data_IF_257056742677
#
_entry.id   IF_257056742677
#
_cell.length_a   1.000
_cell.length_b   1.000
_cell.length_c   1.000
_cell.angle_alpha   90.00
_cell.angle_beta   90.00
_cell.angle_gamma   90.00
#
_symmetry.space_group_name_H-M   'P 1'
#
loop_
_entity.id
_entity.type
_entity.pdbx_description
1 polymer ?
#
# COMPACT_ATOMS: atom_id res chain seq x y z
N UNK A 1 -28.22 -37.03 10.88
CA UNK A 1 -27.04 -35.81 9.96
C UNK A 1 -26.40 -36.52 9.70
N UNK A 2 -25.51 -37.71 9.11
CA UNK A 2 -24.86 -38.46 8.73
C UNK A 2 -24.99 -38.71 7.13
N UNK A 3 -25.91 -38.64 6.42
CA UNK A 3 -26.86 -38.68 5.29
C UNK A 3 -26.21 -37.17 4.28
N UNK A 4 -26.75 -36.10 5.18
CA UNK A 4 -26.47 -34.35 4.84
C UNK A 4 -25.53 -34.46 4.49
N UNK A 5 -24.23 -34.75 5.19
CA UNK A 5 -22.93 -34.05 4.93
C UNK A 5 -22.19 -35.08 3.77
N UNK A 6 -22.49 -36.69 3.05
CA UNK A 6 -22.23 -36.86 2.33
C UNK A 6 -22.64 -36.57 1.26
N UNK A 7 -24.00 -36.29 1.30
CA UNK A 7 -24.31 -35.58 0.06
C UNK A 7 -23.71 -33.89 -0.42
N UNK A 8 -23.53 -33.69 0.43
CA UNK A 8 -22.73 -32.29 0.46
C UNK A 8 -21.58 -32.24 -0.27
N UNK A 9 -20.40 -33.36 0.31
CA UNK A 9 -19.50 -33.89 -0.31
C UNK A 9 -19.40 -34.17 -1.66
N UNK A 10 -20.28 -35.21 -1.74
CA UNK A 10 -20.62 -35.53 -3.28
C UNK A 10 -20.87 -34.36 -4.59
N UNK A 11 -21.82 -33.74 -4.17
CA UNK A 11 -22.12 -32.55 -4.97
C UNK A 11 -20.54 -31.73 -5.04
N UNK A 12 -19.88 -31.30 -4.22
CA UNK A 12 -18.75 -30.49 -4.34
C UNK A 12 -17.75 -30.87 -5.10
N UNK A 13 -17.51 -32.79 -4.64
CA UNK A 13 -16.54 -33.06 -5.67
C UNK A 13 -17.01 -33.28 -7.06
N UNK A 14 -18.63 -33.19 -7.82
CA UNK A 14 -19.03 -33.22 -9.08
C UNK A 14 -18.79 -31.79 -9.54
N UNK A 15 -18.71 -30.93 -8.92
CA UNK A 15 -18.59 -29.39 -9.33
C UNK A 15 -16.61 -29.28 -9.91
N UNK A 16 -16.00 -30.09 -8.65
CA UNK A 16 -14.72 -29.68 -9.32
C UNK A 16 -14.28 -30.65 -10.14
N UNK A 17 -14.97 -31.70 -10.00
CA UNK A 17 -14.41 -32.67 -11.63
C UNK A 17 -14.74 -32.29 -12.80
N UNK A 18 -16.20 -31.62 -12.85
CA UNK A 18 -16.37 -30.80 -14.13
C UNK A 18 -15.80 -29.48 -14.14
N UNK A 19 -15.28 -28.86 -13.41
CA UNK A 19 -14.23 -27.51 -13.82
C UNK A 19 -13.15 -27.75 -14.57
N UNK A 20 -12.69 -29.18 -13.68
CA UNK A 20 -11.28 -29.35 -14.36
C UNK A 20 -11.48 -29.78 -15.80
N UNK A 21 -12.16 -30.93 -15.72
CA UNK A 21 -12.67 -31.64 -17.11
C UNK A 21 -13.17 -30.62 -18.39
N UNK A 22 -13.77 -29.40 -17.75
CA UNK A 22 -14.17 -28.52 -18.95
C UNK A 22 -12.47 -27.58 -19.43
N UNK A 23 -11.45 -27.27 -18.45
CA UNK A 23 -10.52 -27.24 -18.96
C UNK A 23 -9.39 -27.61 -19.79
N UNK A 24 -9.46 -29.18 -19.28
CA UNK A 24 -8.74 -30.05 -20.48
C UNK A 24 -9.55 -30.38 -21.54
N UNK A 25 -10.90 -29.87 -22.23
CA UNK A 25 -11.54 -30.03 -22.82
C UNK A 25 -11.22 -28.78 -23.76
N UNK A 26 -10.97 -27.60 -23.64
CA UNK A 26 -10.79 -26.54 -24.19
C UNK A 26 -9.43 -26.53 -24.64
N UNK A 27 -7.95 -27.36 -23.32
CA UNK A 27 -6.34 -27.07 -23.90
C UNK A 27 -6.50 -28.23 -25.45
N UNK A 28 -7.72 -29.23 -25.44
CA UNK A 28 -7.43 -30.32 -26.56
C UNK A 28 -7.64 -29.60 -27.60
N UNK A 29 -8.94 -28.85 -27.40
CA UNK A 29 -9.23 -27.83 -28.85
C UNK A 29 -8.27 -27.35 -29.51
N UNK A 30 -7.17 -26.44 -28.49
CA UNK A 30 -6.02 -25.33 -28.87
C UNK A 30 -5.03 -26.46 -29.56
N UNK A 31 -5.35 -27.63 -28.75
CA UNK A 31 -3.74 -28.42 -29.40
C UNK A 31 -4.22 -28.98 -31.01
N UNK A 32 -5.31 -28.87 -31.31
CA UNK A 32 -5.78 -29.31 -32.58
C UNK A 32 -5.74 -28.16 -33.88
N UNK A 33 -5.56 -26.74 -33.40
CA UNK A 33 -5.77 -26.23 -34.16
C UNK A 33 -4.15 -25.04 -34.46
N UNK A 34 -3.50 -25.84 -33.98
CA UNK A 34 -1.80 -25.30 -34.73
C UNK A 34 -1.04 -26.27 -36.05
N UNK A 35 -2.05 -26.93 -36.68
CA UNK A 35 -1.28 -27.66 -37.82
C UNK A 35 -0.96 -26.70 -38.61
N UNK A 36 0.57 -26.60 -39.66
CA UNK A 36 0.60 -26.20 -40.45
C UNK A 36 0.53 -24.38 -40.25
N UNK A 37 2.10 -23.79 -40.09
CA UNK A 37 2.30 -22.85 -41.41
C UNK A 37 3.92 -22.36 -41.15
N UNK A 38 4.45 -22.57 -41.95
CA UNK A 38 5.98 -22.67 -42.04
C UNK A 38 6.54 -20.96 -42.32
N UNK A 39 8.54 -20.99 -41.94
CA UNK A 39 8.93 -20.49 -42.04
C UNK A 39 9.01 -19.29 -42.67
N UNK A 40 9.53 -17.98 -42.37
CA UNK A 40 10.25 -17.24 -43.14
C UNK A 40 11.14 -16.28 -42.55
N UNK A 41 12.52 -16.29 -42.88
CA UNK A 41 13.53 -15.43 -41.96
C UNK A 41 13.91 -14.40 -42.44
N UNK A 42 13.90 -13.63 -41.87
CA UNK A 42 14.42 -12.26 -41.87
C UNK A 42 14.75 -11.23 -40.61
N UNK A 43 16.13 -11.27 -40.76
CA UNK A 43 17.24 -10.66 -39.87
C UNK A 43 16.90 -9.04 -40.13
N UNK A 44 16.17 -8.30 -39.38
CA UNK A 44 16.97 -7.04 -39.05
C UNK A 44 17.04 -6.48 -37.84
N UNK A 45 18.24 -5.97 -37.75
CA UNK A 45 18.92 -6.40 -36.62
C UNK A 45 18.49 -4.86 -35.90
N UNK A 46 17.83 -4.65 -35.35
CA UNK A 46 17.27 -3.55 -34.23
C UNK A 46 17.53 -4.58 -32.13
N UNK A 47 18.98 -4.15 -32.36
CA UNK A 47 19.16 -4.21 -30.77
C UNK A 47 18.32 -3.43 -30.07
N UNK A 48 17.29 -4.09 -29.67
CA UNK A 48 16.62 -3.57 -28.40
C UNK A 48 17.47 -3.31 -26.96
N UNK A 49 17.72 -2.28 -26.75
CA UNK A 49 18.53 -2.41 -25.38
C UNK A 49 17.49 -2.30 -24.26
N UNK A 50 17.84 -3.83 -23.24
CA UNK A 50 17.36 -3.90 -22.42
C UNK A 50 16.98 -2.72 -21.75
N UNK A 51 15.88 -2.49 -20.91
CA UNK A 51 15.92 -1.80 -19.57
C UNK A 51 16.09 -2.05 -18.81
N UNK A 52 17.87 -1.05 -18.26
CA UNK A 52 18.41 -1.69 -17.08
C UNK A 52 18.32 -0.57 -15.68
N UNK A 53 17.21 -1.65 -15.55
CA UNK A 53 16.21 -1.70 -14.16
C UNK A 53 16.39 -2.52 -13.29
N UNK A 54 16.91 -2.62 -12.15
CA UNK A 54 17.11 -3.25 -10.85
C UNK A 54 16.01 -3.01 -10.08
N UNK A 55 15.95 -3.78 -8.75
CA UNK A 55 14.67 -3.62 -7.80
C UNK A 55 15.35 -2.70 -6.61
N UNK A 56 14.55 -1.84 -6.41
CA UNK A 56 15.02 -0.79 -5.42
C UNK A 56 14.00 -0.65 -4.20
N UNK A 57 13.00 -1.41 -4.07
CA UNK A 57 12.04 -1.04 -3.28
C UNK A 57 10.60 -0.68 -4.17
N UNK A 58 9.66 -0.76 -3.32
CA UNK A 58 8.40 -0.40 -3.78
C UNK A 58 7.65 1.02 -4.75
N UNK A 59 8.37 1.86 -3.56
CA UNK A 59 8.43 4.16 -4.37
C UNK A 59 9.53 3.73 -4.77
N UNK A 60 10.48 3.58 -5.48
CA UNK A 60 11.59 3.43 -6.19
C UNK A 60 11.34 2.66 -7.48
N UNK A 61 10.84 1.27 -7.38
CA UNK A 61 10.32 0.85 -8.44
C UNK A 61 9.36 1.45 -8.94
N UNK A 62 7.96 2.06 -8.61
CA UNK A 62 6.88 2.48 -8.76
C UNK A 62 7.64 3.92 -9.75
N UNK A 63 8.49 4.86 -9.42
CA UNK A 63 8.95 5.75 -10.20
C UNK A 63 9.46 5.59 -11.44
N UNK A 64 10.35 4.46 -11.32
CA UNK A 64 10.92 3.78 -12.87
C UNK A 64 9.82 3.08 -13.60
N UNK A 65 8.89 2.91 -12.98
CA UNK A 65 7.49 1.98 -13.68
C UNK A 65 7.11 3.27 -14.30
N UNK A 66 6.50 4.03 -13.76
CA UNK A 66 5.81 5.19 -14.13
C UNK A 66 6.92 6.16 -15.31
N UNK A 67 8.17 6.22 -14.91
CA UNK A 67 9.29 6.97 -16.14
C UNK A 67 9.13 6.09 -17.13
N UNK A 68 9.34 4.89 -17.37
CA UNK A 68 9.35 3.95 -18.46
C UNK A 68 8.24 4.71 -19.29
N UNK A 69 7.21 4.47 -18.87
CA UNK A 69 5.88 4.62 -19.85
C UNK A 69 5.30 5.72 -19.89
N UNK A 70 5.89 6.58 -19.49
CA UNK A 70 6.01 8.13 -19.81
C UNK A 70 6.78 8.86 -20.59
N UNK A 71 8.50 7.94 -20.24
CA UNK A 71 8.53 7.64 -21.68
C UNK A 71 8.84 7.36 -22.90
N UNK A 72 7.77 6.47 -23.42
CA UNK A 72 7.75 4.78 -23.99
C UNK A 72 5.96 5.12 -24.49
N UNK A 73 5.73 5.79 -23.88
CA UNK A 73 3.92 5.46 -24.21
C UNK A 73 3.27 6.90 -24.11
N UNK A 74 3.85 7.96 -23.33
CA UNK A 74 3.80 9.39 -23.43
C UNK A 74 2.43 8.90 -22.36
N UNK A 75 3.13 8.35 -21.27
CA UNK A 75 1.40 8.59 -20.03
C UNK A 75 1.52 9.50 -19.40
N UNK A 76 0.11 9.99 -18.74
CA UNK A 76 -0.16 10.86 -17.98
C UNK A 76 0.57 10.19 -16.50
N UNK A 77 0.24 11.38 -16.07
CA UNK A 77 0.76 10.78 -14.10
C UNK A 77 -0.61 10.29 -13.79
N UNK A 78 -1.85 10.43 -13.84
CA UNK A 78 -2.95 9.96 -13.59
C UNK A 78 -2.88 8.31 -14.15
N UNK A 79 -2.89 7.94 -15.28
CA UNK A 79 -2.73 6.59 -15.84
C UNK A 79 -1.58 6.03 -15.07
N UNK A 80 -0.53 6.92 -15.47
CA UNK A 80 0.62 5.91 -14.37
C UNK A 80 0.41 5.26 -13.35
N UNK A 81 -0.10 6.42 -12.37
CA UNK A 81 -0.99 5.80 -11.14
C UNK A 81 -1.60 4.78 -11.28
N UNK A 82 -2.74 5.39 -11.63
CA UNK A 82 -3.96 4.17 -11.90
C UNK A 82 -3.61 2.59 -11.91
N UNK A 83 -2.33 2.26 -12.84
CA UNK A 83 -2.16 1.22 -13.34
C UNK A 83 -1.26 0.84 -12.09
N UNK A 84 -0.12 1.42 -11.96
CA UNK A 84 0.53 1.28 -10.19
C UNK A 84 -0.28 1.17 -9.60
N UNK A 85 -1.71 1.67 -9.02
CA UNK A 85 -2.41 0.90 -8.10
C UNK A 85 -3.29 -0.30 -8.00
N UNK A 86 -2.83 -0.88 -9.64
CA UNK A 86 -3.30 -1.96 -9.85
C UNK A 86 -2.48 -2.99 -9.34
N UNK A 87 -1.03 -2.84 -9.62
CA UNK A 87 0.23 -4.15 -9.88
C UNK A 87 0.44 -3.69 -8.67
N UNK A 88 0.28 -2.61 -7.62
CA UNK A 88 0.70 -3.04 -6.14
C UNK A 88 -0.35 -3.75 -5.69
N UNK A 89 -1.47 -3.93 -5.56
CA UNK A 89 -2.31 -4.92 -4.48
C UNK A 89 -1.66 -6.34 -5.99
N UNK A 90 -1.37 -6.69 -7.00
CA UNK A 90 -0.91 -7.91 -7.07
C UNK A 90 0.44 -8.42 -7.25
N UNK A 91 1.79 -7.45 -7.20
CA UNK A 91 3.12 -7.68 -6.43
C UNK A 91 3.44 -7.05 -5.47
N UNK A 92 2.98 -5.79 -4.48
CA UNK A 92 3.28 -4.60 -4.29
C UNK A 92 4.43 -4.42 -4.78
N UNK A 93 4.18 -3.89 -6.40
CA UNK A 93 5.31 -3.30 -7.25
C UNK A 93 6.57 -4.19 -6.90
N UNK A 94 6.72 -5.47 -6.48
CA UNK A 94 8.27 -6.32 -6.47
C UNK A 94 8.11 -7.48 -7.30
N UNK A 95 9.04 -7.17 -8.27
CA UNK A 95 9.26 -8.23 -9.11
C UNK A 95 9.45 -9.60 -9.27
N UNK A 96 9.84 -9.83 -7.94
CA UNK A 96 9.95 -11.18 -7.07
C UNK A 96 8.94 -11.74 -6.36
N UNK A 97 7.55 -10.94 -7.10
CA UNK A 97 6.65 -11.48 -6.40
C UNK A 97 5.84 -12.80 -6.67
N UNK A 98 6.02 -13.61 -5.70
CA UNK A 98 5.32 -14.99 -5.97
C UNK A 98 4.15 -15.46 -5.35
N UNK A 99 2.77 -15.90 -5.66
CA UNK A 99 1.63 -16.54 -5.39
C UNK A 99 2.29 -17.62 -5.24
N UNK A 100 2.11 -18.35 -3.82
CA UNK A 100 2.29 -19.35 -3.10
C UNK A 100 1.58 -20.70 -3.43
N UNK A 101 0.03 -20.33 -3.94
CA UNK A 101 -1.00 -20.85 -4.19
C UNK A 101 -1.20 -21.13 -5.77
N UNK A 102 -0.89 -20.10 -6.53
CA UNK A 102 -1.28 -20.42 -8.00
C UNK A 102 0.20 -20.55 -8.72
N UNK A 103 1.32 -19.79 -8.14
CA UNK A 103 2.67 -19.99 -8.61
C UNK A 103 2.99 -18.60 -9.86
N UNK A 104 1.85 -17.82 -9.58
CA UNK A 104 1.78 -16.79 -10.16
C UNK A 104 3.31 -15.68 -10.05
N UNK A 105 3.60 -15.20 -10.89
CA UNK A 105 4.45 -14.41 -10.36
C UNK A 105 5.19 -12.77 -11.18
N UNK A 106 5.83 -12.38 -10.49
CA UNK A 106 6.11 -10.74 -11.00
C UNK A 106 5.07 -9.68 -10.84
N UNK A 107 5.35 -8.63 -11.58
CA UNK A 107 4.61 -7.36 -11.32
C UNK A 107 3.18 -7.43 -11.52
N UNK A 108 2.56 -8.15 -12.54
CA UNK A 108 1.37 -8.11 -13.16
C UNK A 108 1.07 -9.88 -12.89
N UNK A 109 1.66 -10.79 -11.67
CA UNK A 109 1.34 -12.05 -11.26
C UNK A 109 0.83 -13.23 -12.55
N UNK A 110 2.04 -12.91 -13.46
CA UNK A 110 1.81 -13.67 -14.69
C UNK A 110 1.98 -14.98 -14.29
N UNK A 111 0.97 -15.67 -14.99
CA UNK A 111 0.61 -17.41 -14.91
C UNK A 111 0.56 -18.09 -16.22
N UNK A 112 0.84 -19.90 -16.30
CA UNK A 112 0.60 -20.07 -17.27
C UNK A 112 1.58 -20.39 -18.73
N UNK A 113 1.39 -19.95 -19.72
CA UNK A 113 1.71 -19.59 -21.00
C UNK A 113 2.39 -18.08 -21.00
N UNK A 114 1.64 -17.40 -20.35
CA UNK A 114 1.92 -15.91 -19.65
C UNK A 114 3.51 -16.19 -18.87
N UNK A 115 3.61 -16.66 -18.05
CA UNK A 115 4.39 -16.95 -17.68
C UNK A 115 5.80 -17.45 -18.32
N UNK A 116 6.16 -18.16 -18.65
CA UNK A 116 6.85 -18.91 -19.78
C UNK A 116 7.35 -18.39 -20.69
N UNK A 117 6.49 -17.51 -21.32
CA UNK A 117 6.97 -16.44 -21.71
C UNK A 117 7.96 -15.21 -21.10
N UNK A 118 7.39 -15.05 -20.20
CA UNK A 118 8.19 -13.99 -19.38
C UNK A 118 9.89 -14.68 -19.22
N UNK A 119 9.71 -15.87 -18.86
CA UNK A 119 10.82 -16.88 -18.65
C UNK A 119 11.78 -16.81 -20.14
N UNK A 120 11.06 -17.46 -20.94
CA UNK A 120 11.85 -17.32 -22.30
C UNK A 120 12.58 -15.83 -22.40
N UNK A 121 11.66 -14.88 -22.45
CA UNK A 121 12.39 -13.36 -22.72
C UNK A 121 14.06 -12.88 -21.42
N UNK A 122 13.44 -13.66 -20.16
CA UNK A 122 15.09 -13.65 -19.51
C UNK A 122 15.80 -14.24 -19.66
N UNK A 123 15.42 -15.81 -20.20
CA UNK A 123 16.79 -16.36 -20.92
C UNK A 123 17.47 -16.02 -21.99
N UNK A 124 16.66 -15.22 -22.55
CA UNK A 124 17.10 -14.49 -24.82
C UNK A 124 17.94 -13.21 -23.87
N UNK A 125 17.39 -12.62 -22.83
CA UNK A 125 18.07 -11.67 -22.06
C UNK A 125 19.32 -11.79 -21.34
N UNK A 126 19.73 -13.24 -20.94
CA UNK A 126 20.70 -13.45 -20.06
C UNK A 126 20.37 -12.85 -18.61
N UNK A 127 19.18 -12.45 -18.29
CA UNK A 127 19.09 -11.92 -17.07
C UNK A 127 17.67 -12.47 -16.40
N UNK A 128 18.05 -12.43 -14.87
CA UNK A 128 16.28 -13.22 -14.44
C UNK A 128 15.43 -13.00 -14.43
N UNK A 129 14.25 -13.86 -14.61
CA UNK A 129 13.00 -13.15 -14.84
C UNK A 129 11.99 -12.04 -13.92
N UNK A 130 12.71 -12.34 -12.45
CA UNK A 130 12.28 -11.40 -11.33
C UNK A 130 13.43 -10.16 -11.67
N UNK A 131 14.08 -9.77 -12.76
CA UNK A 131 14.83 -8.40 -13.19
C UNK A 131 13.43 -7.02 -13.46
N UNK A 132 13.46 -6.31 -12.80
CA UNK A 132 12.56 -5.13 -13.17
C UNK A 132 12.54 -4.77 -14.44
N UNK A 133 13.44 -4.84 -15.33
CA UNK A 133 13.46 -4.34 -16.73
C UNK A 133 12.98 -5.34 -17.70
N UNK A 134 13.67 -6.19 -17.58
CA UNK A 134 12.82 -7.77 -17.86
C UNK A 134 11.28 -7.93 -17.74
N UNK A 135 10.76 -7.81 -16.62
CA UNK A 135 9.40 -7.26 -16.85
C UNK A 135 8.84 -6.84 -17.37
N UNK A 136 9.24 -5.20 -17.47
CA UNK A 136 8.68 -3.85 -18.30
C UNK A 136 8.83 -3.99 -19.52
N UNK A 137 10.41 -4.64 -20.43
CA UNK A 137 9.92 -5.65 -21.12
C UNK A 137 8.88 -6.43 -21.91
N UNK A 138 8.59 -7.02 -21.18
CA UNK A 138 7.38 -8.21 -21.43
C UNK A 138 6.58 -7.75 -21.32
N UNK A 139 6.05 -6.97 -20.46
CA UNK A 139 4.03 -6.07 -20.45
C UNK A 139 4.65 -5.05 -21.67
N UNK A 140 5.36 -4.86 -22.23
CA UNK A 140 5.60 -4.16 -23.32
C UNK A 140 5.46 -4.31 -24.72
N UNK A 141 5.71 -5.99 -24.76
CA UNK A 141 5.41 -7.35 -25.78
C UNK A 141 4.44 -7.40 -25.48
N UNK A 142 3.61 -7.97 -24.40
CA UNK A 142 1.85 -7.91 -24.63
C UNK A 142 1.10 -6.62 -24.74
N UNK A 143 1.78 -5.54 -24.30
CA UNK A 143 0.82 -4.38 -24.94
C UNK A 143 0.83 -4.61 -26.33
N UNK A 144 2.37 -4.70 -26.87
CA UNK A 144 2.41 -5.02 -28.75
C UNK A 144 1.41 -6.10 -29.42
N UNK A 145 1.07 -7.15 -28.73
CA UNK A 145 0.18 -8.12 -29.29
C UNK A 145 -1.09 -7.43 -29.54
N UNK A 146 -1.65 -7.93 -30.78
CA UNK A 146 -2.95 -7.82 -31.00
C UNK A 146 -4.33 -7.98 -30.01
N UNK A 147 -3.95 -8.88 -29.08
CA UNK A 147 -4.94 -8.65 -27.68
C UNK A 147 -4.94 -7.63 -26.90
N UNK A 148 -3.50 -7.42 -26.56
CA UNK A 148 -3.50 -5.92 -25.53
C UNK A 148 -3.27 -4.76 -25.75
N UNK A 149 -2.86 -4.41 -27.50
CA UNK A 149 -2.59 -3.48 -28.34
C UNK A 149 -4.02 -1.97 -27.70
N UNK A 150 -5.18 -2.55 -27.71
CA UNK A 150 -5.91 -1.22 -27.06
C UNK A 150 -5.48 -0.63 -25.93
N UNK A 151 -4.81 -1.52 -25.06
CA UNK A 151 -4.60 -1.27 -23.57
C UNK A 151 -3.96 0.32 -23.49
N UNK A 152 -3.01 -0.12 -24.54
CA UNK A 152 -2.46 1.76 -24.77
C UNK A 152 -2.91 2.86 -24.62
N UNK A 153 -4.55 3.02 -25.04
CA UNK A 153 -5.14 4.21 -24.97
C UNK A 153 -5.19 4.40 -23.28
N UNK A 154 -5.23 3.33 -22.61
CA UNK A 154 -5.24 3.59 -21.17
C UNK A 154 -4.01 4.72 -20.61
N UNK A 155 -2.78 4.89 -21.08
CA UNK A 155 -1.94 5.78 -20.56
C UNK A 155 -1.90 7.29 -21.07
N UNK A 156 -2.96 7.43 -21.93
CA UNK A 156 -4.13 8.67 -22.40
C UNK A 156 -4.91 9.30 -21.27
N UNK A 157 -5.19 8.61 -20.29
CA UNK A 157 -6.33 8.60 -19.91
C UNK A 157 -5.87 9.91 -18.23
N UNK A 158 -6.86 10.95 -18.16
CA UNK A 158 -6.43 12.22 -17.58
C UNK A 158 -7.21 12.32 -15.99
N UNK A 159 -7.58 10.64 -15.99
CA UNK A 159 -8.31 10.25 -14.75
C UNK A 159 -7.86 9.01 -14.09
N UNK A 160 -7.34 9.30 -12.93
CA UNK A 160 -6.41 8.09 -12.49
C UNK A 160 -7.13 6.71 -11.83
N UNK A 161 -9.18 6.83 -11.31
CA UNK A 161 -9.54 5.60 -10.78
C UNK A 161 -10.42 5.02 -12.49
N UNK A 162 -10.46 5.73 -13.17
CA UNK A 162 -11.08 5.27 -14.90
C UNK A 162 -9.46 4.80 -15.39
N UNK A 163 -8.36 5.30 -14.65
CA UNK A 163 -7.50 4.33 -15.46
C UNK A 163 -7.22 3.21 -14.72
N UNK A 164 -7.31 2.91 -13.66
CA UNK A 164 -7.55 1.79 -12.60
C UNK A 164 -8.16 1.09 -13.16
N UNK A 165 -9.55 1.15 -13.45
CA UNK A 165 -10.66 0.52 -13.91
C UNK A 165 -10.50 0.16 -15.27
N UNK A 166 -9.84 0.44 -15.59
CA UNK A 166 -9.86 0.02 -17.01
C UNK A 166 -8.21 -0.93 -17.49
N UNK A 167 -7.56 -0.50 -16.74
CA UNK A 167 -6.11 -1.32 -16.63
C UNK A 167 -6.61 -3.12 -15.91
N UNK A 168 -7.19 -2.89 -14.62
CA UNK A 168 -7.97 -3.97 -13.72
C UNK A 168 -9.00 -4.55 -14.96
N UNK A 169 -9.75 -4.12 -16.12
CA UNK A 169 -10.73 -4.71 -16.61
C UNK A 169 -10.49 -5.85 -17.95
N UNK A 170 -9.44 -4.97 -18.62
CA UNK A 170 -8.47 -4.67 -20.18
C UNK A 170 -7.73 -5.29 -19.88
N UNK A 171 -6.66 -5.32 -18.98
CA UNK A 171 -5.14 -5.93 -19.15
C UNK A 171 -5.27 -7.31 -17.67
N UNK A 172 -5.77 -6.71 -16.82
CA UNK A 172 -5.88 -8.05 -15.57
C UNK A 172 -6.77 -9.13 -16.20
N UNK A 173 -7.82 -8.62 -17.22
CA UNK A 173 -8.90 -9.30 -17.47
C UNK A 173 -10.00 -9.54 -16.17
N UNK A 174 -10.41 -9.19 -15.16
CA UNK A 174 -10.78 -9.25 -14.32
C UNK A 174 -12.17 -9.37 -14.61
N UNK A 175 -13.15 -8.47 -15.69
CA UNK A 175 -14.42 -8.23 -15.80
C UNK A 175 -15.44 -9.04 -15.67
N UNK A 176 -14.86 -10.63 -15.49
CA UNK A 176 -16.01 -11.64 -15.05
C UNK A 176 -15.89 -12.14 -13.52
N UNK A 177 -15.18 -11.59 -12.65
CA UNK A 177 -14.48 -11.68 -11.34
C UNK A 177 -14.70 -10.09 -10.36
N UNK A 178 -16.07 -9.98 -10.45
CA UNK A 178 -16.17 -8.67 -9.70
C UNK A 178 -15.80 -8.92 -8.13
N UNK A 179 -15.84 -10.05 -7.55
CA UNK A 179 -15.40 -10.34 -5.86
C UNK A 179 -13.78 -9.92 -5.78
N UNK A 180 -12.75 -10.41 -7.08
CA UNK A 180 -11.27 -9.64 -6.76
C UNK A 180 -11.42 -8.48 -7.65
N UNK A 181 -12.12 -7.62 -7.82
CA UNK A 181 -11.78 -6.18 -7.83
C UNK A 181 -11.25 -5.22 -7.31
N UNK A 182 -11.61 -5.66 -5.98
CA UNK A 182 -11.20 -4.59 -4.87
C UNK A 182 -10.97 -3.04 -5.67
N UNK A 183 -11.71 -2.92 -6.11
CA UNK A 183 -11.64 -1.50 -6.45
C UNK A 183 -11.37 -0.20 -5.43
N UNK A 184 -11.84 -0.39 -4.27
CA UNK A 184 -11.91 0.98 -3.21
C UNK A 184 -10.62 0.76 -2.82
N UNK A 185 -9.24 -0.56 -2.84
CA UNK A 185 -8.48 -0.87 -2.34
C UNK A 185 -7.43 -0.62 -3.69
N UNK A 186 -7.87 -0.53 -4.63
CA UNK A 186 -7.00 -0.42 -5.83
C UNK A 186 -6.95 1.46 -5.82
N UNK A 187 -7.67 2.06 -5.87
CA UNK A 187 -7.86 3.43 -6.27
C UNK A 187 -7.08 3.81 -4.70
N UNK A 188 -7.62 3.34 -3.64
CA UNK A 188 -6.28 4.30 -3.04
C UNK A 188 -5.02 4.21 -2.85
N UNK A 189 -4.33 2.83 -3.33
CA UNK A 189 -3.11 3.34 -3.90
C UNK A 189 -2.60 3.95 -5.37
N UNK A 190 -4.29 3.63 -6.36
CA UNK A 190 -3.67 4.79 -7.64
C UNK A 190 -3.33 6.10 -7.21
N UNK A 191 -4.34 6.79 -6.20
CA UNK A 191 -4.42 8.04 -5.76
C UNK A 191 -2.84 8.07 -5.10
N UNK A 192 -2.62 7.12 -3.77
CA UNK A 192 -1.29 7.42 -3.45
C UNK A 192 0.22 7.87 -4.34
N UNK A 193 -0.35 6.72 -5.29
CA UNK A 193 0.62 6.98 -6.62
C UNK A 193 0.91 8.42 -6.86
N UNK A 194 -0.67 8.91 -7.34
CA UNK A 194 -0.92 9.95 -8.37
C UNK A 194 -0.13 11.01 -7.32
N UNK A 195 -0.25 11.02 -6.05
CA UNK A 195 0.32 12.15 -4.97
C UNK A 195 2.17 12.25 -5.15
N UNK A 196 2.29 10.58 -5.29
CA UNK A 196 4.09 10.57 -5.53
C UNK A 196 4.58 10.95 -6.92
N UNK A 197 4.02 10.80 -7.58
CA UNK A 197 4.38 11.10 -9.28
C UNK A 197 4.00 12.10 -10.43
N UNK A 198 2.66 12.72 -9.33
CA UNK A 198 1.45 13.66 -10.28
C UNK A 198 2.11 15.20 -9.76
N UNK A 199 2.69 15.41 -8.91
CA UNK A 199 3.25 16.90 -8.74
C UNK A 199 4.33 17.15 -9.63
N UNK A 200 4.29 18.30 -10.57
CA UNK A 200 5.24 18.53 -11.47
C UNK A 200 6.41 18.81 -11.11
N UNK A 201 7.39 17.68 -11.48
CA UNK A 201 8.73 17.47 -11.64
C UNK A 201 9.50 18.24 -12.03
N UNK A 202 10.31 18.85 -11.12
CA UNK A 202 11.39 20.12 -12.04
C UNK A 202 13.10 19.30 -11.66
N UNK A 203 13.07 18.09 -11.02
CA UNK A 203 14.06 17.09 -10.93
C UNK A 203 14.54 15.97 -11.10
N UNK A 204 14.07 15.54 -12.32
CA UNK A 204 14.22 14.46 -13.02
C UNK A 204 16.24 14.45 -13.97
N UNK A 205 16.67 15.77 -13.44
CA UNK A 205 17.88 16.13 -13.49
C UNK A 205 19.04 15.61 -13.15
N UNK A 206 19.30 15.55 -11.49
CA UNK A 206 20.58 15.76 -11.27
C UNK A 206 20.87 14.75 -9.93
N UNK A 207 19.87 13.67 -9.41
CA UNK A 207 20.20 13.30 -8.52
C UNK A 207 21.08 11.43 -8.61
N UNK A 208 21.58 11.45 -9.73
CA UNK A 208 22.87 10.23 -10.28
C UNK A 208 23.98 10.85 -9.46
N UNK A 209 24.16 12.08 -8.60
CA UNK A 209 25.82 11.67 -7.85
C UNK A 209 25.48 12.64 -6.13
N UNK A 210 24.93 11.53 -5.47
CA UNK A 210 25.62 11.24 -3.78
C UNK A 210 25.12 10.10 -3.62
N UNK A 211 25.34 8.79 -4.20
CA UNK A 211 25.46 7.51 -3.55
C UNK A 211 27.07 7.74 -2.67
N UNK A 212 27.29 7.81 -2.18
CA UNK A 212 28.26 7.72 -1.40
C UNK A 212 28.36 8.57 -0.02
N UNK A 213 28.10 8.26 1.03
CA UNK A 213 28.24 9.11 2.43
C UNK A 213 27.04 8.66 3.06
N UNK A 214 26.46 8.04 3.72
CA UNK A 214 25.98 7.88 5.59
C UNK A 214 25.90 6.27 5.79
N UNK A 215 26.81 5.71 5.37
CA UNK A 215 26.79 4.44 6.05
C UNK A 215 28.01 4.46 7.51
N UNK A 216 27.17 5.61 8.84
CA UNK A 216 27.63 5.97 10.25
C UNK A 216 26.52 6.28 11.18
N UNK A 217 25.77 5.60 11.66
CA UNK A 217 25.63 6.69 12.72
C UNK A 217 24.74 5.54 13.65
N UNK A 218 25.18 4.02 14.00
CA UNK A 218 24.59 3.62 14.86
C UNK A 218 25.71 3.27 15.91
N UNK A 219 25.71 4.37 17.08
CA UNK A 219 25.91 4.44 18.10
C UNK A 219 25.67 5.53 19.10
N UNK A 220 24.61 5.38 19.73
CA UNK A 220 24.48 6.05 21.03
C UNK A 220 23.03 5.92 21.97
N UNK A 221 22.87 4.65 22.18
CA UNK A 221 21.98 4.17 23.52
C UNK A 221 22.76 4.36 24.81
N UNK A 222 22.16 5.37 25.48
CA UNK A 222 22.93 6.04 26.86
C UNK A 222 21.55 6.54 27.79
N UNK A 223 21.02 6.24 28.92
CA UNK A 223 20.05 6.96 29.46
C UNK A 223 20.00 8.01 30.67
N UNK A 224 19.18 8.47 30.75
CA UNK A 224 18.80 9.49 31.97
C UNK A 224 19.02 11.25 31.49
N UNK A 225 18.50 12.26 32.39
CA UNK A 225 17.16 12.41 32.88
C UNK A 225 16.90 13.33 32.59
N UNK A 226 15.04 13.62 33.97
CA UNK A 226 14.47 14.34 33.84
C UNK A 226 14.87 16.04 34.04
N UNK A 227 14.88 16.86 32.87
CA UNK A 227 14.73 18.22 33.53
C UNK A 227 13.79 19.06 32.58
N UNK A 228 12.78 19.48 32.97
CA UNK A 228 11.71 20.25 32.67
C UNK A 228 11.92 21.77 32.51
N UNK A 229 11.79 22.34 31.40
CA UNK A 229 12.47 23.47 31.07
C UNK A 229 11.19 23.76 29.40
N UNK A 230 10.12 23.43 29.21
CA UNK A 230 9.09 24.87 28.28
C UNK A 230 9.71 24.13 26.75
N UNK A 231 10.00 23.12 26.76
CA UNK A 231 10.11 22.05 25.11
C UNK A 231 9.19 21.07 25.04
N UNK A 232 8.71 20.88 23.64
CA UNK A 232 7.59 19.70 22.95
C UNK A 232 7.36 18.43 24.13
N UNK A 233 6.25 18.53 24.46
CA UNK A 233 5.83 17.45 25.70
C UNK A 233 6.51 16.40 25.22
N UNK A 234 7.72 15.90 25.77
CA UNK A 234 8.89 15.11 25.19
C UNK A 234 8.55 13.13 25.86
N UNK A 235 7.71 13.35 26.86
CA UNK A 235 7.79 12.36 27.47
C UNK A 235 6.39 11.36 26.47
N UNK A 236 5.35 12.29 25.51
CA UNK A 236 4.10 11.44 24.74
C UNK A 236 4.94 11.14 23.71
N UNK A 237 5.88 11.95 22.89
CA UNK A 237 6.55 11.68 21.64
C UNK A 237 8.02 10.71 21.68
N UNK A 238 8.55 10.45 23.15
CA UNK A 238 9.36 9.94 23.42
C UNK A 238 8.92 7.96 23.27
N UNK A 239 7.76 8.54 24.50
CA UNK A 239 6.97 7.46 24.40
C UNK A 239 6.05 6.50 23.42
N UNK A 240 5.75 7.43 22.27
CA UNK A 240 4.99 6.79 20.55
C UNK A 240 6.06 6.14 20.30
N UNK A 241 7.27 7.19 19.70
CA UNK A 241 8.88 6.43 19.20
C UNK A 241 9.72 4.85 19.95
N UNK A 242 9.10 5.22 21.15
CA UNK A 242 9.60 3.80 21.71
C UNK A 242 8.69 2.45 21.36
N UNK A 243 7.51 2.78 20.89
CA UNK A 243 6.42 1.68 20.34
C UNK A 243 6.80 1.82 18.51
N UNK A 244 7.91 2.19 17.98
CA UNK A 244 7.86 2.26 16.48
C UNK A 244 8.76 0.52 16.35
N UNK A 245 7.70 -0.14 15.20
CA UNK A 245 7.44 -1.28 14.55
C UNK A 245 6.21 -2.01 15.71
N UNK A 246 5.71 -1.65 16.88
CA UNK A 246 5.07 -2.51 17.44
C UNK A 246 3.45 -2.14 16.85
N UNK A 247 2.86 -3.49 17.39
CA UNK A 247 1.57 -4.00 16.96
C UNK A 247 1.21 -4.78 15.51
N UNK A 248 -0.46 -5.25 15.84
CA UNK A 248 -0.37 -5.67 14.25
C UNK A 248 -1.92 -4.77 14.34
N UNK A 249 -2.18 -3.81 13.35
CA UNK A 249 -3.41 -3.27 12.90
C UNK A 249 -4.69 -4.02 13.38
N UNK A 250 -4.97 -3.78 14.06
CA UNK A 250 -6.91 -4.62 13.79
C UNK A 250 -7.80 -4.02 15.22
N UNK A 251 -9.41 -3.77 14.73
CA UNK A 251 -9.83 -2.76 14.99
C UNK A 251 -10.44 -3.21 16.47
N UNK A 252 -10.05 -3.76 17.03
CA UNK A 252 -10.58 -4.23 18.20
C UNK A 252 -9.43 -3.56 19.91
N UNK A 253 -10.24 -2.79 20.67
CA UNK A 253 -9.37 -2.09 21.57
C UNK A 253 -10.70 -2.24 22.71
N UNK A 254 -9.98 -2.89 24.07
CA UNK A 254 -8.47 -3.78 23.96
C UNK A 254 -8.66 -5.03 23.60
N UNK A 255 -7.99 -5.54 22.66
CA UNK A 255 -7.58 -6.86 22.53
C UNK A 255 -6.77 -7.44 23.42
N UNK A 256 -7.41 -8.84 22.99
CA UNK A 256 -7.13 -9.60 24.41
C UNK A 256 -5.51 -9.81 24.76
N UNK A 257 -4.47 -9.83 23.20
CA UNK A 257 -3.16 -10.14 23.23
C UNK A 257 -2.57 -9.22 23.20
N UNK A 258 -2.71 -7.85 23.57
CA UNK A 258 -2.20 -6.55 24.14
C UNK A 258 -1.42 -7.25 25.89
N UNK A 259 -2.30 -8.17 26.44
CA UNK A 259 -1.94 -8.41 27.83
C UNK A 259 -2.26 -7.59 28.62
N UNK A 260 -2.68 -8.07 30.02
CA UNK A 260 -3.59 -7.06 31.48
C UNK A 260 -2.53 -5.88 31.74
N UNK A 261 -1.47 -5.72 31.24
CA UNK A 261 -0.68 -4.76 31.94
C UNK A 261 -0.72 -3.26 30.90
N UNK A 262 -1.49 -2.76 30.48
CA UNK A 262 -1.38 -1.69 29.59
C UNK A 262 -0.37 -0.51 29.59
N UNK A 263 0.53 -0.02 30.81
CA UNK A 263 1.85 0.54 30.84
C UNK A 263 2.72 -0.15 30.11
N UNK A 264 2.70 -1.38 29.90
CA UNK A 264 3.68 -2.31 29.22
C UNK A 264 2.72 -3.37 28.09
N UNK A 265 2.32 -3.45 27.25
CA UNK A 265 1.39 -3.72 25.93
C UNK A 265 2.59 -4.88 25.21
N UNK A 266 2.19 -6.54 25.55
CA UNK A 266 2.69 -7.02 24.45
C UNK A 266 3.38 -6.41 22.89
N UNK A 267 4.53 -6.50 22.49
CA UNK A 267 4.80 -5.22 21.38
C UNK A 267 4.16 -5.87 19.67
N UNK A 268 4.05 -7.46 20.00
CA UNK A 268 3.15 -8.13 19.02
C UNK A 268 1.78 -7.82 18.72
N UNK A 269 1.04 -7.85 20.57
CA UNK A 269 -0.45 -7.75 20.14
C UNK A 269 -0.82 -6.49 19.62
N UNK A 270 -2.38 -6.59 18.93
CA UNK A 270 -3.53 -5.99 18.38
C UNK A 270 -3.85 -5.22 18.84
N UNK A 271 -4.01 -3.46 18.09
CA UNK A 271 -4.77 -2.29 18.05
C UNK A 271 -5.04 -1.52 17.25
N UNK A 272 -5.66 -0.73 17.10
CA UNK A 272 -6.34 0.47 16.03
C UNK A 272 -4.98 1.91 16.00
N UNK A 273 -5.14 2.80 15.26
CA UNK A 273 -4.43 4.23 15.27
C UNK A 273 -5.16 4.51 16.72
N UNK A 274 -6.57 4.55 17.16
CA UNK A 274 -7.18 5.28 18.92
C UNK A 274 -6.70 4.22 19.56
N UNK A 275 -6.43 2.80 19.68
CA UNK A 275 -5.76 2.16 21.18
C UNK A 275 -4.14 2.35 21.20
N UNK A 276 -3.48 2.70 19.94
CA UNK A 276 -2.34 3.36 19.68
C UNK A 276 -2.13 4.71 20.63
N UNK A 277 -2.89 5.33 20.29
CA UNK A 277 -2.99 6.85 20.85
C UNK A 277 -3.32 6.51 22.49
N UNK A 278 -4.38 5.48 22.38
CA UNK A 278 -4.49 5.43 24.10
C UNK A 278 -3.62 4.68 24.96
N UNK A 279 -3.17 4.03 24.39
CA UNK A 279 -1.24 2.71 24.99
C UNK A 279 -0.28 4.25 25.34
N UNK A 280 0.05 5.13 24.16
CA UNK A 280 1.19 5.83 24.66
C UNK A 280 1.04 6.98 25.65
N UNK A 281 -0.53 7.46 25.87
CA UNK A 281 -1.48 8.40 26.14
C UNK A 281 -1.25 7.82 28.00
N UNK A 282 -1.56 6.26 28.36
CA UNK A 282 -1.73 6.11 29.50
C UNK A 282 -0.38 5.84 30.07
N UNK A 283 0.47 5.07 29.10
CA UNK A 283 2.06 5.11 29.51
C UNK A 283 3.07 6.36 29.77
N UNK A 284 2.14 7.49 29.12
CA UNK A 284 2.93 8.91 29.13
C UNK A 284 2.68 9.47 30.39
N UNK A 285 1.32 9.34 31.05
CA UNK A 285 0.50 9.31 32.32
C UNK A 285 -0.58 10.66 32.00
N UNK A 286 -0.96 10.58 30.73
CA UNK A 286 -2.08 11.35 30.58
C UNK A 286 -3.54 10.93 30.61
N UNK A 287 -4.56 12.03 31.28
CA UNK A 287 -5.98 11.47 31.40
C UNK A 287 -6.59 10.45 30.13
N UNK A 288 -7.26 9.05 29.84
CA UNK A 288 -7.11 8.25 29.00
C UNK A 288 -8.74 7.50 29.66
N UNK A 289 -9.56 7.22 28.78
CA UNK A 289 -11.04 6.91 29.24
C UNK A 289 -10.68 5.32 29.60
N UNK A 290 -11.25 4.52 30.41
CA UNK A 290 -11.35 3.56 31.00
C UNK A 290 -10.74 1.93 29.90
N UNK A 291 -10.44 1.29 30.26
CA UNK A 291 -10.39 0.06 29.02
C UNK A 291 -10.70 0.28 27.68
N UNK A 292 -9.52 1.41 26.85
CA UNK A 292 -9.67 2.08 25.88
C UNK A 292 -11.06 2.57 25.52
N UNK A 293 -12.05 2.49 26.08
CA UNK A 293 -13.85 3.20 25.81
C UNK A 293 -13.42 4.36 24.79
N UNK A 294 -12.78 4.14 23.75
CA UNK A 294 -12.65 5.14 22.70
C UNK A 294 -12.40 4.72 21.25
N UNK A 295 -13.08 5.60 20.76
CA UNK A 295 -12.52 5.29 19.01
C UNK A 295 -12.30 6.74 18.50
N UNK A 296 -11.61 6.94 17.34
CA UNK A 296 -11.15 8.10 16.13
C UNK A 296 -12.62 8.90 16.26
N UNK A 297 -14.11 8.47 16.23
CA UNK A 297 -15.18 9.31 16.03
C UNK A 297 -15.08 9.97 17.99
N UNK A 298 -15.17 9.48 18.87
CA UNK A 298 -15.38 9.82 20.08
C UNK A 298 -14.20 10.95 20.83
N UNK A 299 -13.25 10.67 20.43
CA UNK A 299 -12.01 11.20 20.47
C UNK A 299 -11.87 12.61 20.49
N UNK A 300 -12.63 13.08 18.86
CA UNK A 300 -12.89 14.04 17.88
C UNK A 300 -14.29 14.72 19.01
N UNK A 301 -15.43 14.27 19.13
CA UNK A 301 -16.53 14.10 20.26
C UNK A 301 -15.70 15.20 21.37
N UNK A 302 -15.14 14.36 22.39
CA UNK A 302 -14.21 14.84 23.20
C UNK A 302 -13.26 16.13 23.03
N UNK A 303 -12.44 15.78 22.33
CA UNK A 303 -11.72 16.98 22.08
C UNK A 303 -12.57 18.43 21.50
N UNK A 304 -13.89 18.54 20.71
CA UNK A 304 -15.12 19.48 21.16
C UNK A 304 -15.65 20.10 21.79
N UNK A 305 -16.02 19.05 23.16
CA UNK A 305 -16.94 19.13 23.63
C UNK A 305 -16.64 18.82 25.28
N UNK A 306 -16.50 17.75 25.53
CA UNK A 306 -16.38 17.67 27.13
C UNK A 306 -15.16 17.65 27.58
N UNK A 307 -14.29 17.80 26.97
CA UNK A 307 -12.53 18.34 27.05
C UNK A 307 -11.81 17.13 28.65
N UNK A 308 -12.85 15.96 28.57
CA UNK A 308 -12.26 14.84 29.61
C UNK A 308 -10.99 14.44 29.22
N UNK A 309 -10.44 14.42 28.36
CA UNK A 309 -9.00 13.57 27.81
C UNK A 309 -8.09 14.10 27.01
N UNK A 310 -9.18 15.07 25.86
CA UNK A 310 -8.46 15.99 24.53
C UNK A 310 -9.54 17.28 24.73
N UNK A 311 -8.84 18.31 24.36
CA UNK A 311 -8.98 19.46 24.05
C UNK A 311 -9.03 19.62 22.97
N UNK A 312 -9.50 20.23 21.78
CA UNK A 312 -9.55 21.17 20.31
C UNK A 312 -8.59 22.08 20.86
N UNK A 313 -7.41 22.39 19.64
CA UNK A 313 -6.65 23.40 19.50
C UNK A 313 -6.85 23.92 17.93
N UNK A 314 -6.54 25.37 18.14
CA UNK A 314 -5.89 25.91 16.56
C UNK A 314 -4.83 25.19 15.86
N UNK A 315 -4.99 25.10 14.65
CA UNK A 315 -3.96 24.98 13.51
C UNK A 315 -2.09 25.83 14.14
N UNK A 316 -2.73 26.81 14.92
CA UNK A 316 -0.94 27.93 15.39
C UNK A 316 -0.77 27.33 16.51
N UNK A 317 -1.43 26.60 17.13
CA UNK A 317 -1.10 26.28 18.57
C UNK A 317 -0.59 24.71 18.69
N UNK A 318 -0.89 23.97 17.13
CA UNK A 318 -0.40 22.28 17.06
C UNK A 318 0.92 22.73 17.05
N UNK A 319 1.69 21.60 17.92
CA UNK A 319 2.95 20.70 17.88
C UNK A 319 3.01 19.62 18.68
N UNK A 320 4.78 19.11 18.54
CA UNK A 320 4.96 18.15 18.67
C UNK A 320 4.36 17.62 20.34
N UNK A 321 3.53 16.46 20.25
CA UNK A 321 2.79 15.42 21.12
C UNK A 321 1.65 16.17 21.17
N UNK A 322 0.82 17.19 20.66
CA UNK A 322 -0.57 16.59 20.14
C UNK A 322 -0.83 15.88 19.16
N UNK A 323 -2.55 15.41 18.61
CA UNK A 323 -2.91 14.99 17.94
C UNK A 323 -3.64 15.40 17.24
N UNK A 324 -3.41 14.59 15.84
CA UNK A 324 -4.72 15.03 14.64
C UNK A 324 -5.43 13.63 14.44
N UNK A 325 -6.87 14.14 14.59
CA UNK A 325 -7.96 12.76 14.31
C UNK A 325 -8.86 14.00 12.81
N UNK A 326 -8.68 12.83 12.12
CA UNK A 326 -9.90 13.00 11.08
C UNK A 326 -11.06 12.21 11.05
N UNK A 327 -12.22 12.37 10.74
CA UNK A 327 -13.27 11.78 10.84
C UNK A 327 -13.92 11.67 9.60
N UNK A 328 -14.46 10.77 8.58
CA UNK A 328 -15.69 10.82 7.85
C UNK A 328 -17.08 10.21 8.37
N UNK A 329 -17.57 11.10 8.36
CA UNK A 329 -19.35 10.85 8.88
C UNK A 329 -18.62 10.67 10.48
N UNK A 330 -19.41 9.14 11.49
CA UNK A 330 -19.08 9.14 12.35
C UNK A 330 -17.88 8.74 12.98
N UNK A 331 -16.73 8.96 11.96
CA UNK A 331 -15.31 8.24 12.24
C UNK A 331 -15.00 7.05 12.74
N UNK A 332 -16.31 5.81 12.37
CA UNK A 332 -15.83 4.33 12.97
C UNK A 332 -15.03 3.37 11.56
N UNK A 333 -14.05 2.73 12.57
CA UNK A 333 -13.39 1.46 11.15
C UNK A 333 -12.50 2.51 9.89
N UNK A 334 -12.98 2.10 8.96
CA UNK A 334 -12.07 3.04 7.69
C UNK A 334 -12.24 4.74 7.68
N UNK A 335 -12.95 4.79 8.39
CA UNK A 335 -13.77 6.47 8.40
C UNK A 335 -13.30 7.36 9.58
N UNK A 336 -12.03 6.21 9.97
CA UNK A 336 -11.74 7.60 11.16
C UNK A 336 -10.11 6.80 11.13
N UNK A 337 -8.93 7.88 11.56
CA UNK A 337 -7.71 7.96 11.47
C UNK A 337 -7.38 9.13 12.86
N UNK A 338 -6.00 8.81 13.20
CA UNK A 338 -5.64 9.71 14.57
C UNK A 338 -3.95 8.97 14.47
N UNK A 339 -3.39 10.54 14.38
CA UNK A 339 -1.97 10.15 14.93
C UNK A 339 -1.11 10.99 16.08
N UNK A 340 -0.23 11.31 16.22
CA UNK A 340 0.53 12.18 16.93
C UNK A 340 1.34 12.72 16.18
N UNK A 341 1.12 14.43 16.31
CA UNK A 341 2.09 15.11 15.73
C UNK A 341 3.50 15.24 16.10
N UNK A 342 4.67 15.12 15.33
CA UNK A 342 5.97 15.29 16.39
C UNK A 342 6.83 16.33 15.77
N UNK A 343 5.95 17.51 15.39
CA UNK A 343 6.79 18.80 15.18
C UNK A 343 5.76 19.75 14.86
N UNK A 344 5.87 21.12 14.60
CA UNK A 344 4.46 21.97 14.28
C UNK A 344 3.67 22.01 13.08
N UNK A 345 2.77 21.79 13.44
CA UNK A 345 1.40 22.10 11.85
C UNK A 345 2.22 22.89 10.87
N UNK A 346 1.88 22.18 9.17
CA UNK A 346 2.60 22.08 8.76
C UNK A 346 1.73 22.25 7.37
N UNK A 347 0.10 21.59 7.92
CA UNK A 347 -0.73 21.05 7.09
C UNK A 347 -0.32 19.61 6.55
N UNK A 348 -0.34 19.45 5.45
CA UNK A 348 -0.34 17.97 4.88
C UNK A 348 1.15 17.69 5.23
N UNK A 349 2.24 18.03 4.50
CA UNK A 349 3.92 17.91 4.92
C UNK A 349 4.21 17.69 6.79
N UNK A 350 3.19 17.65 7.50
CA UNK A 350 3.61 17.53 9.16
C UNK A 350 3.86 16.29 9.64
N UNK A 351 5.19 16.15 10.00
CA UNK A 351 5.22 14.48 10.58
C UNK A 351 4.43 14.23 11.76
N UNK A 352 4.11 13.05 11.29
CA UNK A 352 3.33 12.49 12.16
C UNK A 352 3.97 11.36 12.74
N UNK A 353 3.48 10.57 13.94
CA UNK A 353 3.92 8.59 14.44
C UNK A 353 2.58 8.25 14.82
N UNK A 354 2.34 7.59 13.81
CA UNK A 354 0.74 6.49 13.49
C UNK A 354 1.16 5.16 13.50
N UNK A 355 -0.20 4.74 13.41
CA UNK A 355 -0.39 2.97 13.36
C UNK A 355 -1.60 2.57 12.14
N UNK A 356 -1.35 2.30 11.33
CA UNK A 356 -2.15 1.89 10.43
C UNK A 356 -2.85 2.56 8.91
N UNK A 357 -2.04 3.57 9.09
CA UNK A 357 -2.20 4.69 8.17
C UNK A 357 -1.21 4.26 7.02
N UNK A 358 -0.45 3.16 7.20
CA UNK A 358 0.65 2.35 5.95
C UNK A 358 -0.03 1.22 5.94
N UNK A 359 0.67 0.27 5.17
CA UNK A 359 0.27 -1.11 4.87
C UNK A 359 1.08 -1.81 5.69
N UNK A 360 2.06 -1.57 6.71
CA UNK A 360 3.01 -2.04 7.88
C UNK A 360 1.70 -2.46 8.45
N UNK A 361 0.61 -1.59 9.14
CA UNK A 361 0.10 -1.71 10.04
C UNK A 361 0.74 -2.18 11.34
N UNK A 362 1.66 -1.23 11.26
CA UNK A 362 2.53 -1.25 12.38
C UNK A 362 2.74 -0.12 12.88
N UNK A 363 3.42 1.09 14.23
CA UNK A 363 3.57 1.82 14.37
C UNK A 363 4.71 2.30 13.58
N UNK A 364 4.49 3.44 13.27
CA UNK A 364 5.65 3.84 11.57
C UNK A 364 5.48 5.67 12.03
N UNK A 365 6.49 6.37 10.99
CA UNK A 365 6.49 7.66 11.19
C UNK A 365 6.38 7.75 9.32
N UNK A 366 5.33 9.00 9.51
CA UNK A 366 5.01 9.85 8.40
C UNK A 366 4.72 10.71 8.21
N UNK A 367 3.85 11.43 7.40
CA UNK A 367 3.52 12.89 7.12
C UNK A 367 1.68 12.64 7.64
N UNK A 368 1.23 13.74 8.05
CA UNK A 368 -0.16 13.72 7.76
C UNK A 368 -1.02 13.89 6.72
N UNK A 369 0.09 14.37 5.31
CA UNK A 369 -1.37 14.39 4.20
C UNK A 369 -1.14 13.13 3.81
N UNK A 370 0.05 11.99 3.64
CA UNK A 370 0.28 10.65 3.24
C UNK A 370 -0.60 9.23 4.41
N UNK A 371 -0.58 9.84 5.50
CA UNK A 371 -0.94 8.45 6.14
C UNK A 371 -2.77 8.65 6.50
N UNK A 372 -2.91 10.27 6.22
CA UNK A 372 -4.77 10.58 6.32
C UNK A 372 -5.06 10.48 4.74
N UNK A 373 -4.73 10.21 3.71
CA UNK A 373 -4.65 10.68 2.52
C UNK A 373 -6.54 10.16 1.85
N UNK A 374 -6.76 9.00 2.28
CA UNK A 374 -8.17 8.41 1.75
C UNK A 374 -9.09 9.19 2.61
N UNK A 375 -8.65 9.98 3.55
CA UNK A 375 -9.88 10.78 4.59
C UNK A 375 -9.65 12.18 4.40
N UNK A 376 -8.71 13.04 3.70
CA UNK A 376 -8.58 14.37 3.24
C UNK A 376 -9.91 14.69 2.64
N UNK A 377 -10.69 13.68 1.34
CA UNK A 377 -11.64 14.57 0.51
C UNK A 377 -12.96 14.71 1.41
N UNK A 378 -13.59 15.55 2.45
CA UNK A 378 -14.85 15.68 2.94
C UNK A 378 -14.78 15.63 4.15
N UNK A 379 -13.66 15.54 5.02
CA UNK A 379 -13.61 14.81 6.36
C UNK A 379 -13.64 16.07 7.21
N UNK A 380 -14.12 15.72 8.63
CA UNK A 380 -13.66 16.83 9.96
C UNK A 380 -12.15 16.89 10.00
N UNK A 381 -11.36 17.43 10.63
CA UNK A 381 -9.62 17.53 10.87
C UNK A 381 -10.22 18.28 12.26
N UNK A 382 -9.46 17.53 13.38
CA UNK A 382 -9.54 17.72 14.79
C UNK A 382 -8.12 17.80 15.03
N UNK A 383 -7.79 18.92 14.90
CA UNK A 383 -6.00 18.70 16.49
C UNK A 383 -6.56 18.82 17.79
N UNK A 384 -5.82 18.36 18.21
CA UNK A 384 -6.40 18.10 19.79
C UNK A 384 -5.43 18.17 21.04
N UNK A 385 -4.73 18.65 21.94
CA UNK A 385 -4.03 18.56 23.05
C UNK A 385 -4.36 17.78 23.83
N UNK A 386 -3.50 16.57 24.84
CA UNK A 386 -3.99 15.79 25.51
C UNK A 386 -4.05 16.56 26.94
N UNK A 387 -4.98 16.21 27.72
CA UNK A 387 -4.97 16.44 28.77
C UNK A 387 -4.13 15.74 29.80
N UNK A 388 -3.47 16.16 30.72
CA UNK A 388 -2.63 15.64 32.08
C UNK A 388 -3.94 15.39 33.27
N UNK A 389 -3.17 14.35 33.81
CA UNK A 389 -3.69 13.58 34.82
C UNK A 389 -4.14 14.32 36.34
#
# INVERSE_FOLDING_TARGET
MRLAYEFQKKKVKFILYGIVGFFIAIILIIAGLTGDLEENCGDDTTSSQVTNLDDKGMEENAKNIAKHWKQKYGATPQAAAGILGVLQLESRLDPKSVNSSSGATGLAQWLGGRKDKLEDLAHKESKPATNLGVQLDYLDQELNSSYYASNKQIFKYTDVHKATKAWLMDYEGMSKNPEQWFLSKRYAFADHWYSVIGTKDPVAGDSLKNASQDEKANANLECASDTDTGKADGNIIKTAKSMKGYFKYGQSHPSADLGTNLKNPNKSGTTDCSGFIWLTLNKAGYKVPANMGWFTGTMASDAKGSHQYLKQISENDAKAGDIVIVNQGAGAGNNGHTAFITENWHGKNTKIIEEGGDTTGHVNESTFGTAFYSLLSGSDVTLARPIKK
#
